data_IF_218107343217
#
_entry.id   IF_218107343217
#
_cell.length_a   1.000
_cell.length_b   1.000
_cell.length_c   1.000
_cell.angle_alpha   90.00
_cell.angle_beta   90.00
_cell.angle_gamma   90.00
#
_symmetry.space_group_name_H-M   'P 1'
#
loop_
_entity.id
_entity.type
_entity.pdbx_description
1 polymer ?
#
# COMPACT_ATOMS: atom_id res chain seq x y z
N UNK A 1 24.81 -25.83 8.45
CA UNK A 1 24.08 -25.02 7.38
C UNK A 1 23.81 -23.69 8.05
N UNK A 2 23.92 -22.83 7.43
CA UNK A 2 22.98 -21.57 8.51
C UNK A 2 21.52 -21.35 7.55
N UNK A 3 20.53 -21.52 7.60
CA UNK A 3 19.41 -20.80 6.86
C UNK A 3 19.39 -19.79 6.82
N UNK A 4 19.67 -18.98 5.93
CA UNK A 4 19.17 -17.51 5.42
C UNK A 4 18.20 -17.49 5.67
N UNK A 5 16.63 -16.76 6.13
CA UNK A 5 15.03 -16.84 6.48
C UNK A 5 15.30 -15.01 5.54
N UNK A 6 14.88 -15.10 3.91
CA UNK A 6 14.45 -14.33 3.32
C UNK A 6 12.88 -13.89 3.60
N UNK A 7 12.85 -12.80 4.18
CA UNK A 7 11.66 -12.27 4.48
C UNK A 7 11.35 -11.19 3.09
N UNK A 8 10.03 -11.41 1.91
CA UNK A 8 10.04 -10.41 0.68
C UNK A 8 8.46 -9.94 0.93
N UNK A 9 8.40 -9.03 0.98
CA UNK A 9 6.71 -8.54 0.41
C UNK A 9 6.98 -7.74 -0.76
N UNK A 10 5.50 -7.98 -1.46
CA UNK A 10 4.96 -7.43 -2.07
C UNK A 10 4.21 -6.15 -2.45
N UNK A 11 5.18 -4.85 -3.32
CA UNK A 11 4.68 -3.84 -3.04
C UNK A 11 3.94 -3.18 -4.48
N UNK A 12 2.77 -2.50 -4.10
CA UNK A 12 1.97 -2.11 -4.99
C UNK A 12 2.10 -0.40 -5.49
N UNK A 13 2.68 0.41 -5.91
CA UNK A 13 2.37 1.82 -6.12
C UNK A 13 1.57 1.91 -7.12
N UNK A 14 0.48 2.98 -7.52
CA UNK A 14 -0.36 3.72 -8.38
C UNK A 14 0.69 4.87 -9.17
N UNK A 15 0.02 4.42 -10.42
CA UNK A 15 0.85 5.25 -11.51
C UNK A 15 0.94 6.61 -11.69
N UNK A 16 -0.63 6.99 -11.18
CA UNK A 16 -0.90 8.24 -10.72
C UNK A 16 -2.41 8.30 -9.47
N UNK A 17 -1.14 8.57 -8.36
CA UNK A 17 -2.36 8.63 -7.05
C UNK A 17 -3.60 9.62 -7.45
N UNK A 18 -4.32 9.87 -6.85
CA UNK A 18 -5.78 11.37 -6.94
C UNK A 18 -6.13 11.01 -8.32
N UNK A 19 -5.61 10.82 -9.20
CA UNK A 19 -6.02 10.86 -10.70
C UNK A 19 -7.67 9.99 -11.13
N UNK A 20 -8.75 10.71 -11.46
CA UNK A 20 -9.43 10.04 -12.26
C UNK A 20 -9.54 8.17 -12.61
N UNK A 21 -10.48 7.54 -12.31
CA UNK A 21 -10.24 6.31 -12.98
C UNK A 21 -10.10 6.22 -14.38
N UNK A 22 -9.58 5.62 -15.23
CA UNK A 22 -9.85 5.30 -16.62
C UNK A 22 -11.02 4.52 -17.06
N UNK A 23 -11.77 3.67 -16.20
CA UNK A 23 -13.06 2.75 -16.66
C UNK A 23 -13.95 3.93 -16.11
N UNK A 24 -14.21 4.33 -15.24
CA UNK A 24 -15.57 5.16 -14.67
C UNK A 24 -15.74 6.45 -15.68
N UNK A 25 -16.82 6.19 -15.83
CA UNK A 25 -17.24 7.79 -16.62
C UNK A 25 -17.40 8.94 -15.39
N UNK A 26 -16.88 10.17 -16.76
CA UNK A 26 -16.72 11.00 -15.97
C UNK A 26 -17.35 11.89 -14.70
N UNK A 27 -18.85 11.47 -15.49
CA UNK A 27 -20.36 11.91 -14.28
C UNK A 27 -20.07 11.99 -13.15
N UNK A 28 -19.52 10.33 -12.47
CA UNK A 28 -18.98 10.03 -11.08
C UNK A 28 -17.23 10.49 -10.93
N UNK A 29 -17.44 11.50 -9.32
CA UNK A 29 -16.23 11.79 -8.92
C UNK A 29 -15.70 10.16 -8.66
N UNK A 30 -14.78 10.23 -9.98
CA UNK A 30 -13.50 9.07 -9.17
C UNK A 30 -12.04 9.17 -8.97
N UNK A 31 -11.64 8.66 -8.13
CA UNK A 31 -9.93 8.98 -7.89
C UNK A 31 -9.45 7.38 -8.04
N UNK A 32 -7.99 6.78 -8.28
CA UNK A 32 -6.75 5.74 -8.03
C UNK A 32 -6.96 6.41 -6.48
N UNK A 33 -6.85 5.77 -5.67
CA UNK A 33 -6.29 5.50 -3.98
C UNK A 33 -5.43 4.52 -3.72
N UNK A 34 -4.18 4.67 -3.35
CA UNK A 34 -3.10 3.90 -2.74
C UNK A 34 -3.09 3.40 -1.73
N UNK A 35 -3.57 2.06 -1.43
CA UNK A 35 -3.99 1.54 -0.57
C UNK A 35 -2.66 0.67 0.48
N UNK A 36 -2.56 0.89 1.60
CA UNK A 36 -1.38 0.67 2.13
C UNK A 36 -1.87 -0.19 3.60
N UNK A 37 -0.79 -1.80 3.63
CA UNK A 37 -1.28 -2.60 4.75
C UNK A 37 0.23 -2.25 5.65
N UNK A 38 -0.04 -2.89 6.47
CA UNK A 38 0.86 -2.95 8.15
C UNK A 38 1.63 -4.85 7.97
N UNK A 39 2.47 -4.46 7.18
CA UNK A 39 3.53 -5.97 7.07
C UNK A 39 4.78 -6.31 8.25
N UNK A 40 4.74 -7.13 8.85
CA UNK A 40 5.47 -7.28 10.28
C UNK A 40 6.64 -8.00 9.47
N UNK A 41 7.69 -7.34 9.95
CA UNK A 41 9.04 -8.65 9.59
C UNK A 41 9.83 -8.48 10.94
N UNK A 42 10.85 -9.65 10.93
CA UNK A 42 11.85 -9.79 11.82
C UNK A 42 12.88 -8.33 11.99
N UNK A 43 12.92 -7.84 12.24
CA UNK A 43 14.31 -6.49 12.41
C UNK A 43 15.58 -7.40 13.62
N UNK A 44 16.56 -6.77 12.79
CA UNK A 44 17.65 -7.01 14.22
C UNK A 44 18.15 -5.80 14.54
N UNK A 45 18.62 -5.31 15.41
CA UNK A 45 18.97 -4.10 15.88
C UNK A 45 20.50 -4.43 16.15
N UNK A 46 21.14 -4.36 15.75
CA UNK A 46 22.64 -4.07 15.85
C UNK A 46 23.31 -3.10 17.61
N UNK A 47 22.51 -2.78 17.97
CA UNK A 47 22.52 -1.88 19.19
C UNK A 47 22.33 -2.38 20.71
N UNK A 48 20.97 -3.65 20.85
CA UNK A 48 20.42 -4.09 21.43
C UNK A 48 21.33 -5.59 21.95
N UNK A 49 22.49 -5.46 23.23
CA UNK A 49 23.16 -6.27 23.12
C UNK A 49 22.52 -7.80 24.15
N UNK A 50 21.29 -7.90 24.03
CA UNK A 50 20.53 -8.60 25.32
C UNK A 50 19.45 -9.16 24.56
N UNK A 51 18.56 -8.57 23.58
CA UNK A 51 17.57 -8.45 22.89
C UNK A 51 17.69 -7.87 21.32
N UNK A 52 18.49 -8.54 20.42
CA UNK A 52 19.02 -8.08 19.49
C UNK A 52 17.65 -8.54 17.98
N UNK A 53 16.09 -9.03 18.63
CA UNK A 53 15.25 -9.32 17.39
C UNK A 53 14.06 -8.69 17.89
N UNK A 54 13.35 -7.98 17.11
CA UNK A 54 11.70 -8.06 17.31
C UNK A 54 11.37 -8.11 15.97
N UNK A 55 9.83 -8.07 16.31
CA UNK A 55 8.97 -8.03 15.37
C UNK A 55 8.62 -6.43 15.33
N UNK A 56 8.48 -5.50 14.15
CA UNK A 56 8.22 -4.45 14.06
C UNK A 56 7.36 -4.40 12.60
N UNK A 57 6.24 -3.23 12.69
CA UNK A 57 5.05 -3.46 11.46
C UNK A 57 5.57 -2.17 10.87
N UNK A 58 5.53 -2.56 9.68
CA UNK A 58 5.58 -1.30 8.50
C UNK A 58 4.80 -1.10 7.43
N UNK A 59 4.15 0.28 7.19
CA UNK A 59 3.65 0.22 6.67
C UNK A 59 3.90 0.54 5.36
N UNK A 60 3.53 -0.24 4.05
CA UNK A 60 4.18 -0.55 2.59
C UNK A 60 2.72 -0.50 1.86
N UNK A 61 2.95 -0.16 0.57
CA UNK A 61 2.12 0.04 -0.57
C UNK A 61 1.34 -0.75 -1.01
N UNK A 62 0.34 -1.20 -0.68
CA UNK A 62 -0.15 -2.87 -1.05
C UNK A 62 -0.86 -2.99 -2.45
N UNK A 63 -1.63 -1.84 -3.03
CA UNK A 63 -2.74 -1.77 -4.19
C UNK A 63 -2.54 -0.46 -4.07
N UNK A 64 -3.51 -0.76 -5.61
CA UNK A 64 -3.73 0.55 -6.62
C UNK A 64 -5.43 -0.09 -6.45
N UNK A 65 -6.48 0.73 -5.83
CA UNK A 65 -7.62 1.09 -6.10
C UNK A 65 -8.59 1.98 -6.54
N UNK A 66 -9.60 1.55 -7.53
CA UNK A 66 -10.56 3.06 -7.76
C UNK A 66 -11.75 3.19 -6.94
N UNK A 67 -11.58 4.35 -6.20
CA UNK A 67 -12.81 4.89 -5.68
C UNK A 67 -13.54 5.31 -6.33
N UNK A 68 -14.76 4.71 -6.35
CA UNK A 68 -16.40 5.33 -6.84
C UNK A 68 -17.09 6.22 -6.25
N UNK A 69 -17.48 7.29 -6.66
CA UNK A 69 -17.97 8.61 -5.74
C UNK A 69 -19.36 8.44 -6.13
N UNK A 70 -20.12 9.91 -5.74
CA UNK A 70 -21.01 9.88 -6.23
C UNK A 70 -21.35 10.58 -7.57
N UNK A 71 -22.53 9.78 -8.31
CA UNK A 71 -22.91 10.99 -9.37
C UNK A 71 -23.13 12.04 -9.24
N UNK A 72 -22.29 12.83 -10.15
CA UNK A 72 -22.69 14.52 -10.82
C UNK A 72 -23.65 14.60 -12.02
N UNK A 73 -24.88 14.99 -11.84
CA UNK A 73 -26.16 15.36 -12.71
C UNK A 73 -24.95 16.76 -13.12
N UNK A 74 -24.72 16.21 -14.67
CA UNK A 74 -23.93 17.90 -15.45
C UNK A 74 -25.29 17.64 -16.19
N UNK A 75 -26.11 19.12 -16.44
CA UNK A 75 -26.98 19.49 -17.38
C UNK A 75 -26.21 19.19 -18.45
N UNK A 76 -26.14 18.75 -19.62
CA UNK A 76 -25.96 18.87 -21.03
C UNK A 76 -26.19 19.99 -21.75
#
# INVERSE_FOLDING_TARGET
MKAYELHTARVEHCAAPGSPCPLIPKCYESKCLQKHIYHRFLVYDPYDKYLPFAIESFKLASACACYNGPFHYAPH
#
